data_IF_833264157815
#
_entry.id   IF_833264157815
#
_cell.length_a   1.000
_cell.length_b   1.000
_cell.length_c   1.000
_cell.angle_alpha   90.00
_cell.angle_beta   90.00
_cell.angle_gamma   90.00
#
_symmetry.space_group_name_H-M   'P 1'
#
loop_
_entity.id
_entity.type
_entity.pdbx_description
1 polymer ?
#
# COMPACT_ATOMS: atom_id res chain seq x y z
N UNK A 1 -2.80 4.49 33.15
CA UNK A 1 -3.26 3.70 31.57
C UNK A 1 -3.73 5.04 30.66
N UNK A 2 -2.55 5.27 29.89
CA UNK A 2 -2.40 6.50 29.55
C UNK A 2 -3.19 6.34 27.75
N UNK A 3 -3.92 6.48 27.64
CA UNK A 3 -5.31 6.63 26.64
C UNK A 3 -4.44 7.66 25.46
N UNK A 4 -3.64 7.20 25.23
CA UNK A 4 -2.65 8.55 23.46
C UNK A 4 -3.88 8.25 22.69
N UNK A 5 -4.36 9.33 22.33
CA UNK A 5 -5.48 8.96 21.20
C UNK A 5 -4.49 9.77 19.68
N UNK A 6 -4.31 8.39 19.52
CA UNK A 6 -3.33 8.58 18.29
C UNK A 6 -4.37 9.03 17.14
N UNK A 7 -4.27 9.96 16.53
CA UNK A 7 -5.43 11.09 15.71
C UNK A 7 -6.20 9.69 15.07
N UNK A 8 -7.21 10.72 14.43
CA UNK A 8 -7.78 9.93 13.86
C UNK A 8 -7.31 9.91 12.46
N UNK A 9 -6.94 8.56 12.26
CA UNK A 9 -6.46 8.30 10.86
C UNK A 9 -7.15 7.62 10.21
N UNK A 10 -7.99 7.99 9.53
CA UNK A 10 -8.86 7.98 8.42
C UNK A 10 -8.58 6.75 7.97
N UNK A 11 -9.28 5.61 7.58
CA UNK A 11 -8.67 4.57 6.95
C UNK A 11 -8.97 4.69 5.70
N UNK A 12 -7.99 4.00 4.69
CA UNK A 12 -8.49 3.97 3.35
C UNK A 12 -8.29 2.86 2.69
N UNK A 13 -9.66 2.08 1.85
CA UNK A 13 -8.99 0.54 1.83
C UNK A 13 -9.73 0.86 0.21
N UNK A 14 -8.23 0.24 -0.67
CA UNK A 14 -8.65 0.25 -2.45
C UNK A 14 -9.03 -1.11 -2.66
N UNK A 15 -10.02 -1.67 -3.03
CA UNK A 15 -10.33 -3.37 -2.70
C UNK A 15 -10.95 -3.20 -4.40
N UNK A 16 -10.44 -4.57 -4.80
CA UNK A 16 -10.61 -4.81 -6.54
C UNK A 16 -11.98 -5.26 -6.33
N UNK A 17 -12.31 -4.79 -7.37
CA UNK A 17 -14.00 -4.92 -7.53
C UNK A 17 -14.36 -6.10 -7.82
N UNK A 18 -15.85 -7.11 -7.68
CA UNK A 18 -15.78 -8.47 -7.52
C UNK A 18 -16.19 -8.92 -8.92
N UNK A 19 -16.63 -7.66 -9.97
CA UNK A 19 -16.86 -7.79 -11.52
C UNK A 19 -15.51 -8.10 -12.66
N UNK A 20 -14.35 -8.11 -11.48
CA UNK A 20 -13.19 -8.27 -12.31
C UNK A 20 -12.84 -6.72 -12.83
N UNK A 21 -11.84 -7.17 -14.13
CA UNK A 21 -11.04 -5.73 -14.93
C UNK A 21 -10.66 -4.75 -13.94
N UNK A 22 -9.84 -5.27 -13.02
CA UNK A 22 -8.84 -3.96 -12.33
C UNK A 22 -9.59 -2.80 -11.34
N UNK A 23 -11.06 -2.71 -11.68
CA UNK A 23 -11.27 -1.60 -11.01
C UNK A 23 -11.15 -2.18 -9.83
N UNK A 24 -11.20 -0.64 -8.78
CA UNK A 24 -10.71 -0.55 -7.62
C UNK A 24 -11.92 0.34 -7.16
N UNK A 25 -12.86 -0.43 -5.89
CA UNK A 25 -13.80 0.23 -4.84
C UNK A 25 -12.97 1.06 -3.79
N UNK A 26 -12.88 2.34 -3.67
CA UNK A 26 -12.13 3.42 -2.09
C UNK A 26 -13.37 2.63 -1.04
N UNK A 27 -12.97 2.41 -0.11
CA UNK A 27 -13.72 2.40 1.27
C UNK A 27 -13.21 3.52 2.09
N UNK A 28 -13.97 4.37 2.44
CA UNK A 28 -13.05 5.21 3.49
C UNK A 28 -14.26 5.39 4.95
N UNK A 29 -13.12 5.04 5.89
CA UNK A 29 -14.19 5.22 7.22
C UNK A 29 -12.76 5.97 8.12
N UNK A 30 -14.08 6.13 9.26
CA UNK A 30 -13.27 7.62 10.32
C UNK A 30 -12.92 6.61 11.42
N UNK A 31 -11.64 6.25 11.23
CA UNK A 31 -11.11 5.57 12.13
C UNK A 31 -10.74 3.79 12.41
N UNK A 32 -10.14 3.52 12.50
CA UNK A 32 -9.39 2.09 12.68
C UNK A 32 -10.91 1.04 12.91
N UNK A 33 -11.45 1.07 13.80
CA UNK A 33 -12.87 0.51 14.35
C UNK A 33 -13.61 0.46 13.74
N UNK A 34 -14.26 1.68 12.77
CA UNK A 34 -15.16 2.08 12.20
C UNK A 34 -15.68 1.51 10.83
N UNK A 35 -15.06 0.10 10.55
CA UNK A 35 -14.85 -0.80 9.70
C UNK A 35 -16.45 -1.58 9.79
N UNK A 36 -16.37 -1.96 9.01
CA UNK A 36 -17.60 -2.74 9.15
C UNK A 36 -17.23 -4.51 8.59
N UNK A 37 -17.96 -5.76 8.90
CA UNK A 37 -16.92 -6.96 8.60
C UNK A 37 -17.83 -7.13 7.01
N UNK A 38 -18.39 -6.25 6.38
CA UNK A 38 -18.66 -6.92 4.48
C UNK A 38 -19.20 -4.85 4.38
N UNK A 39 -18.96 -5.09 2.55
CA UNK A 39 -19.46 -3.86 1.99
C UNK A 39 -20.41 -4.24 0.92
N UNK A 40 -20.87 -3.71 0.35
CA UNK A 40 -21.49 -3.74 -1.35
C UNK A 40 -20.61 -2.95 -1.93
N UNK A 41 -20.15 -3.05 -3.07
CA UNK A 41 -19.58 -2.47 -4.26
C UNK A 41 -20.20 -1.64 -4.80
N UNK A 42 -20.11 -0.49 -5.40
CA UNK A 42 -20.65 -0.09 -6.14
C UNK A 42 -21.37 -0.67 -7.32
N UNK A 43 -22.42 -0.63 -7.88
CA UNK A 43 -23.04 -1.28 -9.35
C UNK A 43 -22.89 -2.82 -9.01
N UNK A 44 -22.88 -3.18 -8.00
CA UNK A 44 -23.35 -4.53 -7.48
C UNK A 44 -23.40 -5.04 -6.32
N UNK A 45 -24.63 -5.75 -6.57
CA UNK A 45 -25.60 -5.68 -5.16
C UNK A 45 -25.12 -7.35 -4.71
N UNK A 46 -23.86 -7.70 -4.73
CA UNK A 46 -22.89 -8.75 -4.53
C UNK A 46 -22.42 -8.34 -2.88
N UNK A 47 -22.86 -8.66 -1.88
CA UNK A 47 -22.13 -8.66 -0.42
C UNK A 47 -20.75 -9.33 -0.85
N UNK A 48 -19.83 -8.11 -0.22
CA UNK A 48 -18.60 -8.85 0.07
C UNK A 48 -18.25 -9.09 1.74
N UNK A 49 -17.69 -10.34 1.99
CA UNK A 49 -17.32 -9.95 3.63
C UNK A 49 -15.65 -9.90 3.86
N UNK A 50 -15.49 -8.66 4.70
CA UNK A 50 -13.71 -8.15 5.13
C UNK A 50 -13.50 -9.31 5.95
N UNK A 51 -12.27 -9.63 6.10
CA UNK A 51 -11.60 -10.41 7.06
C UNK A 51 -10.80 -9.89 8.10
N UNK A 52 -11.80 -8.90 8.69
CA UNK A 52 -11.29 -8.77 10.17
C UNK A 52 -10.65 -9.28 11.06
N UNK A 53 -10.47 -10.67 11.14
CA UNK A 53 -9.61 -11.58 12.07
C UNK A 53 -8.14 -11.04 11.78
N UNK A 54 -8.03 -10.67 10.38
CA UNK A 54 -6.53 -10.33 10.10
C UNK A 54 -6.04 -8.89 10.49
N UNK A 55 -6.73 -8.54 11.30
CA UNK A 55 -6.00 -6.89 11.86
C UNK A 55 -5.75 -7.24 13.46
N UNK A 56 -4.45 -6.96 13.71
CA UNK A 56 -4.49 -6.97 15.31
C UNK A 56 -4.90 -5.79 16.17
N UNK A 57 -4.79 -5.86 17.41
CA UNK A 57 -5.34 -5.55 18.37
C UNK A 57 -4.92 -3.82 18.08
N UNK A 58 -3.50 -3.47 17.83
CA UNK A 58 -3.08 -2.37 17.37
C UNK A 58 -3.41 -1.86 16.65
N UNK A 59 -4.06 -2.20 15.84
CA UNK A 59 -4.80 -2.18 14.53
C UNK A 59 -3.53 -1.77 13.39
N UNK A 60 -2.66 -2.82 13.28
CA UNK A 60 -2.31 -3.63 12.12
C UNK A 60 -2.81 -4.46 11.70
N UNK A 61 -1.92 -5.25 10.55
CA UNK A 61 -2.57 -5.87 9.34
C UNK A 61 -1.82 -6.95 9.63
N UNK A 62 -1.92 -8.40 10.10
CA UNK A 62 -1.24 -9.67 9.79
C UNK A 62 -1.80 -10.89 8.63
N UNK A 63 -2.76 -10.03 7.79
CA UNK A 63 -2.66 -10.35 6.45
C UNK A 63 -3.95 -9.38 5.80
N UNK A 64 -4.45 -10.04 4.63
CA UNK A 64 -5.63 -8.74 3.74
C UNK A 64 -6.86 -8.71 4.22
N UNK A 65 -7.02 -7.70 4.25
CA UNK A 65 -8.59 -7.68 4.64
C UNK A 65 -9.53 -8.23 3.54
N UNK A 66 -9.31 -7.82 2.67
CA UNK A 66 -10.45 -8.66 1.18
C UNK A 66 -10.35 -10.06 1.10
N UNK A 67 -9.15 -11.07 0.54
CA UNK A 67 -8.78 -12.52 0.37
C UNK A 67 -8.45 -13.02 1.60
N UNK A 68 -8.22 -12.67 2.53
CA UNK A 68 -7.70 -12.95 3.90
C UNK A 68 -5.71 -13.34 3.64
N UNK A 69 -5.24 -13.17 2.43
CA UNK A 69 -3.83 -13.64 2.19
C UNK A 69 -2.86 -12.76 2.69
N UNK A 70 -1.70 -13.84 4.23
CA UNK A 70 -0.94 -13.78 4.74
C UNK A 70 0.37 -12.71 4.10
N UNK A 71 0.21 -12.25 2.97
CA UNK A 71 1.68 -12.12 2.66
C UNK A 71 1.13 -10.60 1.46
N UNK A 72 1.71 -9.63 2.44
CA UNK A 72 1.15 -8.17 2.20
C UNK A 72 2.85 -7.47 2.00
N UNK A 73 2.89 -6.07 1.46
CA UNK A 73 4.35 -5.78 1.26
C UNK A 73 4.14 -4.20 1.72
N UNK A 74 4.76 -3.44 2.19
CA UNK A 74 4.84 -2.14 2.00
C UNK A 74 5.65 -1.36 1.30
N UNK A 75 4.96 -0.24 0.59
CA UNK A 75 5.33 0.68 -0.22
C UNK A 75 5.21 2.09 -0.11
N UNK A 76 5.85 3.19 -0.38
CA UNK A 76 5.58 4.49 -0.38
C UNK A 76 4.73 4.91 -1.23
N UNK A 77 3.72 5.61 -1.24
CA UNK A 77 2.25 6.30 -2.07
C UNK A 77 3.49 7.19 -2.12
N UNK A 78 3.99 7.58 -3.21
CA UNK A 78 4.66 8.27 -4.13
C UNK A 78 3.79 8.97 -5.42
N UNK A 79 3.06 10.04 -5.59
CA UNK A 79 2.67 10.74 -6.62
C UNK A 79 3.60 10.90 -7.90
N UNK A 80 3.64 10.17 -8.48
CA UNK A 80 4.72 10.22 -9.57
C UNK A 80 4.40 11.33 -10.49
N UNK A 81 3.24 11.52 -11.12
CA UNK A 81 2.58 12.78 -11.66
C UNK A 81 3.22 14.22 -10.95
N UNK A 82 3.04 14.39 -9.31
CA UNK A 82 3.63 15.67 -8.96
C UNK A 82 5.41 15.74 -8.91
N UNK A 83 6.10 14.20 -8.82
CA UNK A 83 7.66 14.91 -8.99
C UNK A 83 7.80 14.59 -10.71
N UNK A 84 6.96 14.29 -11.45
CA UNK A 84 7.34 14.31 -13.38
C UNK A 84 6.76 15.93 -13.46
N UNK A 85 5.86 16.55 -12.66
CA UNK A 85 5.82 17.63 -12.85
C UNK A 85 6.64 18.87 -12.48
N UNK A 86 7.03 18.19 -11.16
CA UNK A 86 8.06 19.08 -10.51
C UNK A 86 9.63 19.43 -11.68
N UNK A 87 10.03 17.85 -12.06
CA UNK A 87 11.20 17.77 -12.90
C UNK A 87 11.04 18.78 -14.69
N UNK A 88 9.62 18.72 -14.53
CA UNK A 88 9.13 19.00 -15.88
C UNK A 88 9.32 20.66 -16.18
N UNK A 89 9.01 21.29 -14.90
CA UNK A 89 8.61 22.74 -14.60
C UNK A 89 10.39 23.50 -14.11
N UNK A 90 11.37 22.51 -13.49
CA UNK A 90 12.78 23.23 -13.73
C UNK A 90 13.48 23.01 -14.54
N UNK A 91 13.13 21.82 -15.62
CA UNK A 91 14.16 21.45 -16.86
C UNK A 91 13.39 23.04 -18.14
N UNK A 92 11.66 23.56 -18.00
CA UNK A 92 11.80 24.33 -18.48
C UNK A 92 12.70 25.61 -17.83
N UNK A 93 12.76 26.02 -16.76
CA UNK A 93 13.36 27.24 -15.89
C UNK A 93 15.07 27.12 -16.49
N UNK A 94 15.55 25.96 -16.65
CA UNK A 94 16.95 25.93 -17.05
C UNK A 94 17.16 26.20 -18.78
N UNK A 95 16.03 26.75 -19.46
CA UNK A 95 16.08 26.97 -20.61
C UNK A 95 16.00 28.12 -20.88
N UNK A 96 15.65 28.57 -19.92
CA UNK A 96 14.98 30.43 -19.52
C UNK A 96 16.58 30.92 -19.14
N UNK A 97 16.82 30.46 -18.18
CA UNK A 97 17.88 31.01 -17.39
C UNK A 97 19.26 30.38 -17.52
N UNK A 98 19.36 29.56 -18.18
CA UNK A 98 21.04 29.21 -18.93
C UNK A 98 21.55 28.56 -17.33
N UNK A 99 20.90 28.12 -16.25
CA UNK A 99 21.28 27.69 -14.75
C UNK A 99 20.85 26.67 -14.59
N UNK A 100 21.84 25.12 -14.07
CA UNK A 100 21.20 24.29 -13.40
C UNK A 100 20.84 23.90 -12.12
N UNK A 101 20.94 25.25 -11.12
CA UNK A 101 20.38 25.18 -10.01
C UNK A 101 19.01 25.16 -9.94
N UNK A 102 17.99 25.07 -10.59
CA UNK A 102 16.25 25.08 -10.98
C UNK A 102 16.24 23.63 -10.54
N UNK A 103 16.75 22.15 -11.03
CA UNK A 103 17.25 20.73 -11.19
C UNK A 103 17.59 20.59 -9.13
N UNK A 104 18.53 20.92 -9.28
CA UNK A 104 19.17 20.98 -7.71
C UNK A 104 17.74 21.27 -7.16
N UNK A 105 17.18 22.43 -7.13
CA UNK A 105 16.19 22.29 -6.30
C UNK A 105 15.25 21.71 -6.12
N UNK A 106 14.32 21.08 -7.75
CA UNK A 106 13.51 20.34 -8.14
C UNK A 106 13.63 19.00 -7.07
N UNK A 107 15.32 18.56 -7.13
CA UNK A 107 15.58 17.31 -6.83
C UNK A 107 15.50 16.98 -5.30
N UNK A 108 15.72 18.64 -4.58
CA UNK A 108 15.43 18.87 -3.18
C UNK A 108 13.93 18.79 -2.48
N UNK A 109 13.34 19.27 -3.59
CA UNK A 109 11.73 19.11 -3.26
C UNK A 109 10.91 17.37 -3.49
N UNK A 110 11.95 16.76 -4.47
CA UNK A 110 11.48 15.59 -4.42
C UNK A 110 11.78 14.73 -3.48
N UNK A 111 13.01 14.91 -3.08
CA UNK A 111 13.70 14.70 -1.74
C UNK A 111 12.86 14.16 -0.60
N UNK A 112 12.29 15.45 -0.17
CA UNK A 112 11.28 16.45 0.90
C UNK A 112 10.31 15.79 0.76
N UNK A 113 9.43 15.87 -0.22
CA UNK A 113 7.95 15.19 -0.81
C UNK A 113 7.82 13.53 -0.37
N UNK A 114 9.33 12.43 -0.74
CA UNK A 114 9.49 11.10 -0.78
C UNK A 114 9.64 11.02 0.85
N UNK A 115 10.06 12.00 1.36
CA UNK A 115 10.40 11.79 2.67
C UNK A 115 8.63 11.60 3.39
N UNK A 116 8.39 12.61 3.24
CA UNK A 116 6.57 12.72 3.56
C UNK A 116 5.54 12.07 3.35
N UNK A 117 6.21 11.22 2.63
CA UNK A 117 5.04 10.17 1.40
C UNK A 117 4.75 8.82 2.50
N UNK A 118 3.31 9.36 2.63
CA UNK A 118 2.97 8.07 3.81
C UNK A 118 2.86 6.47 2.64
N UNK A 119 3.23 5.92 3.90
CA UNK A 119 3.34 4.20 3.86
C UNK A 119 2.26 3.57 3.27
N UNK A 120 1.90 2.83 2.23
CA UNK A 120 0.79 1.77 1.99
C UNK A 120 1.33 0.40 1.69
N UNK A 121 -0.11 -0.36 2.48
CA UNK A 121 0.49 -1.72 2.80
C UNK A 121 -0.61 -2.56 1.62
N UNK A 122 0.02 -3.35 0.44
CA UNK A 122 -0.52 -3.87 -0.64
C UNK A 122 -0.44 -5.19 -0.62
N UNK A 123 -1.93 -6.06 -0.76
CA UNK A 123 -1.81 -7.60 -0.77
C UNK A 123 -1.03 -7.70 -2.39
N UNK A 124 -0.39 -8.68 -2.24
CA UNK A 124 0.22 -9.47 -3.26
C UNK A 124 -0.90 -10.55 -4.44
N UNK A 125 -1.37 -11.39 -3.88
CA UNK A 125 -2.73 -11.95 -4.54
C UNK A 125 -3.67 -11.19 -5.11
N UNK A 126 -4.68 -10.23 -4.29
CA UNK A 126 -5.41 -9.63 -4.83
C UNK A 126 -5.31 -8.23 -5.36
N UNK A 127 -4.17 -7.75 -5.15
CA UNK A 127 -3.78 -6.09 -5.02
C UNK A 127 -4.65 -4.77 -4.61
N UNK A 128 -5.40 -5.61 -3.41
CA UNK A 128 -5.61 -4.70 -2.44
C UNK A 128 -5.16 -3.23 -1.58
N UNK A 129 -5.27 -2.31 -1.36
CA UNK A 129 -4.69 -1.69 -1.01
C UNK A 129 -4.86 -0.59 0.25
N UNK A 130 -4.01 -1.10 1.32
CA UNK A 130 -4.87 -0.83 2.64
C UNK A 130 -3.65 0.46 3.63
N UNK A 131 -4.92 1.30 4.02
CA UNK A 131 -3.83 2.97 4.12
C UNK A 131 -4.75 3.15 5.15
N UNK A 132 -3.38 3.68 6.58
CA UNK A 132 -4.30 4.59 7.71
C UNK A 132 -3.88 2.89 8.64
N UNK A 133 -3.60 1.95 8.71
CA UNK A 133 -3.67 0.65 9.48
C UNK A 133 -2.39 1.14 10.75
N UNK A 134 -2.07 0.49 11.55
CA UNK A 134 -1.15 0.65 12.86
C UNK A 134 0.49 -0.32 11.77
N UNK A 135 1.58 0.78 12.38
CA UNK A 135 2.78 -0.23 11.66
C UNK A 135 3.04 -1.69 11.83
N UNK A 136 2.17 -2.23 12.93
CA UNK A 136 2.73 -3.36 13.75
C UNK A 136 1.60 -4.17 13.51
N UNK A 137 1.99 -5.63 12.90
CA UNK A 137 3.64 -6.17 12.38
C UNK A 137 3.58 -5.13 11.76
N UNK A 138 5.36 -4.93 10.70
CA UNK A 138 5.57 -4.74 9.77
C UNK A 138 6.05 -5.68 8.38
N UNK A 139 5.27 -5.00 7.61
CA UNK A 139 5.87 -6.29 6.39
C UNK A 139 6.58 -5.20 5.51
N UNK A 140 7.67 -6.27 5.18
CA UNK A 140 9.18 -6.02 4.56
C UNK A 140 8.71 -5.15 2.88
N UNK A 141 9.73 -4.50 2.29
CA UNK A 141 9.41 -4.12 0.96
C UNK A 141 8.82 -5.06 0.00
N UNK A 142 8.37 -4.64 -1.15
CA UNK A 142 8.25 -5.36 -2.34
C UNK A 142 9.35 -6.16 -2.68
N UNK A 143 8.73 -7.56 -2.45
CA UNK A 143 10.12 -8.83 -2.99
C UNK A 143 9.07 -9.48 -4.63
N UNK A 144 10.04 -9.58 -5.79
CA UNK A 144 10.03 -9.77 -6.51
C UNK A 144 9.23 -11.63 -6.78
N UNK A 145 10.44 -12.07 -5.69
CA UNK A 145 10.03 -13.85 -5.69
C UNK A 145 8.98 -14.03 -5.41
N UNK A 146 8.02 -13.89 -4.48
CA UNK A 146 6.75 -13.65 -3.70
C UNK A 146 5.78 -13.39 -5.12
N UNK A 147 5.85 -12.63 -5.64
CA UNK A 147 5.23 -11.82 -6.97
C UNK A 147 5.31 -13.14 -7.89
N UNK A 148 6.59 -13.08 -8.75
CA UNK A 148 6.36 -14.48 -9.45
C UNK A 148 5.71 -16.00 -9.06
N UNK A 149 6.40 -16.36 -7.96
CA UNK A 149 5.57 -17.63 -6.98
C UNK A 149 3.88 -17.34 -7.17
N UNK A 150 3.43 -16.15 -6.47
CA UNK A 150 2.03 -16.10 -6.94
C UNK A 150 1.49 -16.13 -7.90
N UNK A 151 2.27 -15.36 -9.16
CA UNK A 151 1.44 -15.62 -10.64
C UNK A 151 1.53 -16.71 -11.30
N UNK A 152 2.90 -17.46 -11.36
CA UNK A 152 3.27 -18.70 -11.95
C UNK A 152 2.92 -19.75 -11.02
N UNK A 153 2.67 -20.14 -10.05
CA UNK A 153 2.55 -20.99 -9.35
C UNK A 153 3.75 -22.02 -9.59
N UNK A 154 3.48 -23.26 -9.69
CA UNK A 154 4.19 -24.46 -9.94
C UNK A 154 5.17 -24.50 -11.08
N UNK A 155 4.77 -23.16 -11.61
CA UNK A 155 6.06 -22.99 -13.06
C UNK A 155 6.83 -21.95 -12.47
N UNK A 156 7.05 -21.43 -11.43
CA UNK A 156 7.78 -20.51 -10.95
C UNK A 156 9.26 -21.15 -10.89
N UNK A 157 10.10 -21.02 -11.22
CA UNK A 157 11.60 -21.24 -11.57
C UNK A 157 11.77 -20.69 -10.42
N UNK A 158 11.71 -20.05 -9.43
CA UNK A 158 12.12 -19.56 -7.97
C UNK A 158 11.09 -19.14 -7.27
N UNK A 159 11.41 -19.69 -5.61
CA UNK A 159 11.21 -19.56 -4.54
C UNK A 159 10.67 -20.27 -3.43
N UNK A 160 11.19 -19.12 -2.23
CA UNK A 160 10.78 -20.01 -1.34
C UNK A 160 9.68 -20.31 -0.96
N UNK A 161 9.30 -21.58 0.17
CA UNK A 161 7.53 -21.85 0.09
C UNK A 161 7.38 -20.48 0.67
N UNK A 162 5.49 -20.23 1.01
CA UNK A 162 4.79 -19.02 1.58
C UNK A 162 5.62 -19.49 2.90
N UNK A 163 6.22 -18.52 3.85
CA UNK A 163 6.08 -18.76 5.39
C UNK A 163 5.53 -18.91 5.77
N UNK A 164 5.24 -19.37 7.26
CA UNK A 164 4.12 -19.61 8.04
C UNK A 164 3.43 -18.17 8.36
N UNK A 165 2.35 -18.00 8.89
CA UNK A 165 1.94 -16.74 9.35
C UNK A 165 2.31 -15.31 8.27
N UNK A 166 2.94 -15.82 7.24
CA UNK A 166 2.84 -14.80 5.62
C UNK A 166 4.04 -13.86 5.84
N UNK A 167 4.19 -12.24 5.88
CA UNK A 167 4.89 -11.58 5.78
C UNK A 167 4.95 -10.76 6.85
N UNK A 168 4.05 -11.18 7.96
CA UNK A 168 4.17 -10.16 9.05
C UNK A 168 5.05 -10.33 9.94
N UNK A 169 6.25 -9.52 10.27
CA UNK A 169 7.41 -9.07 10.93
C UNK A 169 8.05 -10.25 10.08
N UNK A 170 8.13 -10.04 8.78
CA UNK A 170 9.35 -11.04 7.77
C UNK A 170 10.68 -9.38 7.71
N UNK A 171 12.02 -10.13 7.45
CA UNK A 171 12.68 -9.41 7.38
C UNK A 171 12.57 -8.64 6.13
N UNK A 172 13.31 -8.14 5.26
CA UNK A 172 13.28 -6.64 4.40
C UNK A 172 14.33 -7.63 3.82
N UNK A 173 13.48 -7.52 1.95
CA UNK A 173 13.86 -8.70 0.80
C UNK A 173 15.26 -8.50 0.78
N UNK A 174 16.50 -8.99 0.82
CA UNK A 174 18.36 -8.85 -0.03
C UNK A 174 17.97 -8.66 -1.63
N UNK A 175 17.89 -7.17 -1.87
CA UNK A 175 18.04 -7.05 -3.39
C UNK A 175 18.91 -7.52 -3.91
#
# INVERSE_FOLDING_TARGET
>A
MSFDPKPLRWIELDLPHPDGGGRLVTLRTDGPFALRSWYFAPESDVKMELHLDKRTPEGGLTGCLHCGHAELYTRKKFNKTLGFAIVGVAALLVLVFENYWSLVAAAVIDLVLFSIARDEVVCYSCSAVHRGFGVSPRHPSFDRTIEERLKFGERAVMGEPMREGGTANAPDPEH
#
